data_IF_834467357311
#
_entry.id   IF_834467357311
#
_cell.length_a   1.000
_cell.length_b   1.000
_cell.length_c   1.000
_cell.angle_alpha   90.00
_cell.angle_beta   90.00
_cell.angle_gamma   90.00
#
_symmetry.space_group_name_H-M   'P 1'
#
loop_
_entity.id
_entity.type
_entity.pdbx_description
1 polymer ?
#
# COMPACT_ATOMS: atom_id res chain seq x y z
N UNK A 1 13.73 -0.22 -17.52
CA UNK A 1 13.24 -1.36 -16.66
C UNK A 1 14.46 -1.40 -15.22
N UNK A 2 15.52 -1.08 -15.50
CA UNK A 2 16.58 -1.02 -14.18
C UNK A 2 15.81 0.06 -13.72
N UNK A 3 15.61 1.19 -13.77
CA UNK A 3 15.30 2.07 -13.04
C UNK A 3 13.83 2.04 -12.16
N UNK A 4 13.13 1.34 -12.82
CA UNK A 4 12.06 0.87 -11.76
C UNK A 4 12.56 -0.36 -10.81
N UNK A 5 13.24 -0.90 -11.21
CA UNK A 5 13.42 -2.13 -10.38
C UNK A 5 13.89 -1.27 -9.11
N UNK A 6 14.74 -0.19 -8.89
CA UNK A 6 15.37 0.71 -8.10
C UNK A 6 14.41 0.45 -7.19
N UNK A 7 12.91 0.92 -7.56
CA UNK A 7 11.58 1.02 -6.68
C UNK A 7 10.96 -0.52 -6.06
N UNK A 8 11.59 -1.28 -6.41
CA UNK A 8 10.99 -2.60 -5.85
C UNK A 8 9.64 -2.75 -7.69
N UNK A 9 9.78 -2.38 -8.25
CA UNK A 9 8.68 -2.18 -9.56
C UNK A 9 9.55 -3.11 -10.85
N UNK A 10 8.70 -4.12 -11.52
CA UNK A 10 9.01 -4.42 -12.21
C UNK A 10 8.19 -4.10 -13.58
N UNK A 11 9.22 -3.13 -14.47
CA UNK A 11 8.43 -2.90 -15.90
C UNK A 11 8.73 -3.85 -16.84
N UNK A 12 7.98 -4.02 -17.65
CA UNK A 12 7.88 -5.10 -18.36
C UNK A 12 7.06 -4.40 -19.99
N UNK A 13 7.99 -4.12 -21.23
CA UNK A 13 7.80 -3.95 -22.51
C UNK A 13 6.61 -4.52 -23.14
N UNK A 14 5.54 -4.49 -23.98
CA UNK A 14 4.72 -5.39 -24.81
C UNK A 14 4.98 -4.82 -25.93
N UNK A 15 4.89 -6.19 -26.83
CA UNK A 15 5.62 -5.84 -28.26
C UNK A 15 5.04 -4.71 -28.82
N UNK A 16 3.82 -4.36 -28.76
CA UNK A 16 2.88 -3.16 -29.35
C UNK A 16 3.44 -1.64 -29.14
N UNK A 17 4.12 -1.91 -27.74
CA UNK A 17 4.62 -0.73 -27.14
C UNK A 17 5.76 -0.28 -28.17
N UNK A 18 6.61 -1.68 -28.05
CA UNK A 18 7.91 -1.24 -28.55
C UNK A 18 7.50 -0.97 -29.96
N UNK A 19 6.43 -1.65 -30.78
CA UNK A 19 6.03 -0.86 -32.20
C UNK A 19 6.17 0.65 -32.37
N UNK A 20 5.46 1.04 -31.45
CA UNK A 20 4.82 2.45 -31.23
C UNK A 20 6.10 3.44 -31.01
N UNK A 21 6.88 3.11 -29.81
CA UNK A 21 7.83 4.02 -29.63
C UNK A 21 8.84 3.85 -30.61
N UNK A 22 8.90 2.45 -31.64
CA UNK A 22 9.70 2.94 -32.82
C UNK A 22 9.28 3.86 -33.59
N UNK A 23 7.87 3.97 -34.20
CA UNK A 23 7.46 4.71 -35.21
C UNK A 23 7.40 5.99 -34.41
N UNK A 24 7.47 6.34 -33.18
CA UNK A 24 7.01 7.80 -32.83
C UNK A 24 8.30 8.10 -33.01
N UNK A 25 9.83 7.18 -32.84
CA UNK A 25 11.23 7.79 -32.56
C UNK A 25 11.33 7.93 -34.51
N UNK A 26 10.83 6.99 -35.18
CA UNK A 26 10.87 7.48 -36.74
C UNK A 26 10.51 8.36 -36.89
N UNK A 27 9.28 8.88 -36.67
CA UNK A 27 8.88 10.73 -37.18
C UNK A 27 9.36 11.67 -36.32
N UNK A 28 9.96 11.40 -35.34
CA UNK A 28 10.78 12.65 -34.97
C UNK A 28 12.46 12.72 -35.23
N UNK A 29 12.88 11.65 -36.60
CA UNK A 29 13.87 11.87 -37.31
C UNK A 29 14.92 11.68 -36.08
N UNK A 30 14.94 11.22 -34.65
CA UNK A 30 15.90 11.20 -33.75
C UNK A 30 16.62 9.55 -34.22
N UNK A 31 16.42 9.18 -34.54
CA UNK A 31 16.84 7.57 -34.44
C UNK A 31 17.14 7.10 -33.08
N UNK A 32 17.87 6.53 -32.51
CA UNK A 32 18.30 5.66 -31.40
C UNK A 32 17.52 6.34 -30.16
N UNK A 33 18.63 7.92 -29.94
CA UNK A 33 18.25 8.18 -28.88
C UNK A 33 16.81 8.86 -28.35
N UNK A 34 16.01 9.13 -29.59
CA UNK A 34 14.71 9.33 -29.88
C UNK A 34 13.73 8.44 -29.35
N UNK A 35 14.08 6.85 -29.26
CA UNK A 35 13.61 5.57 -28.37
C UNK A 35 13.90 5.91 -26.59
N UNK A 36 14.87 6.59 -26.57
CA UNK A 36 15.61 6.69 -25.00
C UNK A 36 14.24 8.18 -24.84
N UNK A 37 14.11 8.84 -25.60
CA UNK A 37 13.57 9.98 -25.54
C UNK A 37 11.48 10.42 -25.20
N UNK A 38 11.66 9.27 -26.17
CA UNK A 38 10.15 8.65 -25.84
C UNK A 38 9.50 7.59 -24.83
N UNK A 39 10.38 7.03 -24.15
CA UNK A 39 10.74 6.15 -23.04
C UNK A 39 10.46 6.74 -21.87
N UNK A 40 11.61 7.53 -21.79
CA UNK A 40 11.75 8.72 -20.51
C UNK A 40 10.66 9.79 -20.42
N UNK A 41 10.01 10.73 -21.61
CA UNK A 41 8.56 11.09 -21.42
C UNK A 41 7.53 10.48 -20.93
N UNK A 42 7.08 9.20 -21.80
CA UNK A 42 6.11 8.54 -21.25
C UNK A 42 6.01 8.12 -19.95
N UNK A 43 7.38 7.47 -19.42
CA UNK A 43 7.07 6.97 -17.71
C UNK A 43 7.55 7.72 -16.86
N UNK A 44 7.48 9.01 -17.37
CA UNK A 44 8.17 10.11 -16.15
C UNK A 44 7.10 10.28 -15.27
N UNK A 45 6.09 10.15 -15.30
CA UNK A 45 5.61 9.82 -14.30
C UNK A 45 5.30 8.73 -13.24
N UNK A 46 5.00 7.76 -14.28
CA UNK A 46 4.79 6.77 -13.50
C UNK A 46 6.35 6.75 -12.64
N UNK A 47 7.73 6.99 -13.55
CA UNK A 47 8.54 6.67 -12.22
C UNK A 47 8.78 7.80 -10.57
N UNK A 48 7.70 8.97 -10.90
CA UNK A 48 7.49 9.78 -9.51
C UNK A 48 6.34 9.20 -8.82
N UNK A 49 5.14 8.54 -9.22
CA UNK A 49 3.86 8.40 -8.78
C UNK A 49 3.90 6.73 -7.81
N UNK A 50 4.03 5.87 -8.90
CA UNK A 50 4.53 4.60 -8.24
C UNK A 50 5.71 4.23 -7.19
N UNK A 51 6.34 4.79 -7.04
CA UNK A 51 7.55 4.44 -5.54
C UNK A 51 6.59 4.99 -4.28
N UNK A 52 7.14 3.81 -3.38
CA UNK A 52 6.15 4.07 -2.41
C UNK A 52 4.39 3.03 -2.36
N UNK A 53 4.10 3.01 -3.78
CA UNK A 53 2.79 2.62 -3.83
C UNK A 53 3.24 0.65 -3.77
N UNK A 54 2.22 -0.19 -3.56
CA UNK A 54 1.83 -1.57 -3.43
C UNK A 54 2.11 -2.35 -4.79
N UNK A 55 2.29 -1.12 -5.89
CA UNK A 55 2.45 -1.78 -7.41
C UNK A 55 3.82 -2.46 -7.50
N UNK A 56 3.98 -3.75 -7.49
CA UNK A 56 5.35 -4.32 -8.05
C UNK A 56 4.91 -4.78 -9.52
N UNK A 57 4.31 -4.18 -10.47
CA UNK A 57 4.75 -4.86 -12.08
C UNK A 57 3.85 -3.78 -12.55
N UNK A 58 4.83 -3.28 -13.78
CA UNK A 58 4.17 -2.11 -14.62
C UNK A 58 4.08 -2.89 -16.00
N UNK A 59 3.07 -2.94 -16.40
CA UNK A 59 2.78 -3.46 -18.12
C UNK A 59 2.89 -2.36 -18.94
N UNK A 60 4.13 -2.11 -19.80
CA UNK A 60 4.13 -1.13 -20.91
C UNK A 60 3.54 -1.56 -22.17
N UNK A 61 2.15 -1.43 -21.95
CA UNK A 61 1.69 -1.74 -23.66
C UNK A 61 1.09 -0.21 -24.81
N UNK A 62 0.18 -0.79 -25.47
CA UNK A 62 0.27 0.22 -26.61
C UNK A 62 -1.10 1.15 -25.36
N UNK A 63 -2.00 1.16 -24.84
CA UNK A 63 -3.09 1.42 -24.05
C UNK A 63 -2.30 2.27 -22.85
N UNK A 64 -1.17 2.34 -22.57
CA UNK A 64 -0.33 2.57 -21.89
C UNK A 64 0.04 3.76 -22.35
N UNK A 65 0.64 4.09 -23.80
CA UNK A 65 1.11 5.19 -24.66
C UNK A 65 0.64 5.90 -24.92
N UNK A 66 -1.03 5.73 -25.07
CA UNK A 66 -2.09 6.43 -25.94
C UNK A 66 -3.16 7.32 -24.93
N UNK A 67 -2.87 6.11 -23.84
CA UNK A 67 -3.75 6.90 -22.93
C UNK A 67 -2.96 7.18 -21.21
N UNK A 68 -1.50 7.44 -21.46
CA UNK A 68 -1.17 7.92 -20.37
C UNK A 68 -1.85 8.14 -19.00
N UNK A 69 -2.23 9.21 -18.85
CA UNK A 69 -3.00 9.90 -17.66
C UNK A 69 -3.76 9.41 -16.66
N UNK A 70 -4.54 8.22 -17.95
CA UNK A 70 -5.98 7.07 -17.23
C UNK A 70 -5.80 6.34 -16.32
N UNK A 71 -4.19 5.54 -17.27
CA UNK A 71 -3.61 4.26 -17.11
C UNK A 71 -2.78 4.24 -15.95
N UNK A 72 -2.10 5.56 -15.28
CA UNK A 72 -1.73 6.01 -14.52
C UNK A 72 -2.29 5.86 -13.36
N UNK A 73 -3.65 6.90 -13.37
CA UNK A 73 -4.85 6.41 -12.54
C UNK A 73 -4.98 5.34 -11.94
N UNK A 74 -5.29 4.35 -12.96
CA UNK A 74 -5.77 3.09 -12.64
C UNK A 74 -4.64 2.28 -11.71
N UNK A 75 -3.47 2.14 -12.45
CA UNK A 75 -2.39 2.06 -11.41
C UNK A 75 -2.39 2.49 -9.98
N UNK A 76 -2.41 3.94 -9.56
CA UNK A 76 -2.61 4.51 -8.84
C UNK A 76 -3.42 3.70 -7.59
N UNK A 77 -4.70 3.58 -8.17
CA UNK A 77 -6.07 3.50 -7.24
C UNK A 77 -6.02 1.87 -7.10
N UNK A 78 -5.23 0.96 -7.69
CA UNK A 78 -5.03 -0.05 -7.54
C UNK A 78 -3.89 -0.41 -6.60
N UNK A 79 -2.97 0.23 -6.62
CA UNK A 79 -1.61 0.49 -5.45
C UNK A 79 -2.29 0.75 -4.04
N UNK A 80 -3.34 1.88 -4.05
CA UNK A 80 -3.92 1.97 -2.63
C UNK A 80 -5.03 0.79 -2.38
N UNK A 81 -5.67 0.12 -3.37
CA UNK A 81 -6.56 -1.15 -2.77
C UNK A 81 -5.57 -2.25 -2.46
N UNK A 82 -4.43 -2.25 -2.90
CA UNK A 82 -3.63 -3.75 -2.38
C UNK A 82 -2.70 -3.23 -1.14
N UNK A 83 -2.64 -1.52 -0.84
CA UNK A 83 -2.27 -1.35 0.42
C UNK A 83 -3.42 -1.21 1.36
N UNK A 84 -4.07 -1.14 1.46
CA UNK A 84 -5.71 -1.15 2.11
C UNK A 84 -5.76 -3.24 2.46
N UNK A 85 -6.09 -3.84 1.74
CA UNK A 85 -5.50 -5.39 2.16
C UNK A 85 -4.70 -5.33 2.34
N UNK A 86 -3.36 -5.04 2.48
CA UNK A 86 -2.00 -5.54 3.05
C UNK A 86 -2.92 -5.03 4.76
N UNK A 87 -2.93 -4.00 5.07
CA UNK A 87 -3.19 -3.38 6.51
C UNK A 87 -4.55 -4.52 7.50
N UNK A 88 -5.14 -4.24 6.08
CA UNK A 88 -6.63 -4.84 7.17
C UNK A 88 -5.79 -6.70 7.76
N UNK A 89 -5.21 -7.12 6.47
CA UNK A 89 -4.49 -8.78 6.45
C UNK A 89 -3.93 -8.72 7.91
N UNK A 90 -2.53 -7.84 7.56
CA UNK A 90 -1.88 -7.35 8.86
C UNK A 90 -2.48 -7.19 10.88
N UNK A 91 -3.53 -6.43 10.37
CA UNK A 91 -4.40 -6.10 11.57
C UNK A 91 -4.67 -7.26 12.12
N UNK A 92 -5.46 -7.99 11.15
CA UNK A 92 -6.25 -9.35 11.26
C UNK A 92 -5.17 -10.25 12.29
N UNK A 93 -4.00 -10.52 11.51
CA UNK A 93 -3.12 -11.25 11.72
C UNK A 93 -2.58 -10.91 13.65
N UNK A 94 -2.56 -9.44 13.37
CA UNK A 94 -2.64 -8.82 15.26
C UNK A 94 -3.57 -9.45 15.96
N UNK A 95 -4.62 -8.69 15.45
CA UNK A 95 -6.10 -9.62 16.36
C UNK A 95 -6.20 -11.35 16.72
N UNK A 96 -6.07 -11.87 15.45
CA UNK A 96 -5.84 -13.73 16.06
C UNK A 96 -4.67 -13.90 16.82
N UNK A 97 -3.63 -13.29 16.52
CA UNK A 97 -2.28 -13.36 17.67
C UNK A 97 -2.73 -13.32 19.23
N UNK A 98 -3.02 -11.94 19.23
CA UNK A 98 -3.43 -11.32 20.43
C UNK A 98 -4.29 -12.16 21.21
N UNK A 99 -5.47 -12.41 20.43
CA UNK A 99 -6.64 -13.57 20.81
C UNK A 99 -5.90 -14.69 21.36
N UNK A 100 -4.81 -15.45 20.68
CA UNK A 100 -4.62 -16.53 21.44
C UNK A 100 -3.51 -16.60 22.28
N UNK A 101 -2.71 -15.27 22.23
CA UNK A 101 -2.09 -15.29 23.19
C UNK A 101 -2.46 -14.12 24.56
N UNK A 102 -3.93 -14.08 24.66
CA UNK A 102 -4.27 -13.65 26.10
C UNK A 102 -5.69 -14.17 26.19
N UNK A 103 -6.62 -14.41 24.97
CA UNK A 103 -7.78 -15.22 25.40
C UNK A 103 -8.60 -14.21 25.18
N UNK A 104 -8.42 -12.79 24.92
CA UNK A 104 -9.38 -11.69 24.77
C UNK A 104 -9.64 -11.34 23.14
N UNK A 105 -10.42 -11.38 22.93
CA UNK A 105 -10.84 -11.06 21.39
C UNK A 105 -11.16 -9.33 21.62
N UNK A 106 -10.28 -9.37 19.99
CA UNK A 106 -10.50 -7.77 19.55
C UNK A 106 -10.77 -7.68 17.97
N UNK A 107 -11.48 -6.56 17.80
CA UNK A 107 -12.20 -6.35 15.99
C UNK A 107 -11.21 -5.14 16.29
N UNK A 108 -11.05 -4.60 14.97
CA UNK A 108 -10.66 -3.03 14.47
C UNK A 108 -11.96 -2.28 13.68
N UNK A 109 -12.45 -1.38 13.97
CA UNK A 109 -13.08 -0.84 13.13
C UNK A 109 -12.55 -0.11 11.87
N UNK A 110 -12.86 0.56 11.11
CA UNK A 110 -12.68 1.02 9.87
C UNK A 110 -12.12 2.63 9.54
N UNK A 111 -12.17 3.16 10.79
CA UNK A 111 -11.67 4.10 10.98
C UNK A 111 -9.79 4.12 12.05
N UNK A 112 -10.05 3.16 12.57
CA UNK A 112 -8.90 2.38 13.54
C UNK A 112 -8.00 1.61 12.08
N UNK A 113 -8.47 1.19 11.50
CA UNK A 113 -7.38 0.81 10.10
C UNK A 113 -6.90 1.82 9.44
N UNK A 114 -8.46 2.85 9.16
CA UNK A 114 -7.26 3.93 8.28
C UNK A 114 -6.32 4.56 9.29
N UNK A 115 -6.38 5.04 10.43
CA UNK A 115 -5.77 5.58 11.28
C UNK A 115 -4.38 4.87 11.57
N UNK A 116 -4.54 3.30 11.54
CA UNK A 116 -3.44 2.52 11.70
C UNK A 116 -2.03 2.77 10.40
N UNK A 117 -2.96 2.56 9.35
CA UNK A 117 -2.46 2.92 7.81
C UNK A 117 -1.59 4.18 7.68
N UNK A 118 -2.59 5.38 7.97
CA UNK A 118 -1.67 6.34 8.32
C UNK A 118 -0.51 6.26 9.21
N UNK A 119 -0.22 6.21 9.84
CA UNK A 119 0.48 6.11 11.37
C UNK A 119 1.34 5.24 10.67
N UNK A 120 1.40 4.06 9.93
CA UNK A 120 2.45 3.49 9.54
C UNK A 120 3.32 3.66 8.55
N UNK A 121 2.64 4.16 7.64
CA UNK A 121 3.31 4.93 6.32
C UNK A 121 3.82 6.44 6.75
N UNK A 122 3.16 7.16 7.95
CA UNK A 122 4.21 8.32 8.57
C UNK A 122 5.43 7.87 9.17
N UNK A 123 5.43 7.02 9.79
CA UNK A 123 6.63 6.48 10.31
C UNK A 123 7.69 5.15 9.89
N UNK A 124 7.23 4.92 8.68
CA UNK A 124 7.80 4.08 7.93
C UNK A 124 7.75 2.25 8.39
N UNK A 125 6.72 2.13 9.01
CA UNK A 125 6.93 0.66 9.31
C UNK A 125 5.23 0.18 8.84
N UNK A 126 5.29 -1.24 9.39
CA UNK A 126 4.40 -1.99 8.43
C UNK A 126 3.28 -1.64 9.64
N UNK A 127 1.78 -2.04 9.36
CA UNK A 127 0.75 -2.13 10.01
C UNK A 127 0.99 -2.94 11.67
N UNK A 128 1.24 -4.16 11.09
CA UNK A 128 1.55 -5.55 12.20
C UNK A 128 2.58 -4.54 13.42
N UNK A 129 3.55 -4.27 12.78
CA UNK A 129 4.35 -3.49 13.71
C UNK A 129 3.92 -1.99 14.82
N UNK A 130 3.00 -1.61 14.15
CA UNK A 130 2.37 -0.01 14.73
C UNK A 130 1.59 -0.76 15.66
N UNK A 131 0.88 -1.88 15.14
CA UNK A 131 -0.22 -2.73 16.25
C UNK A 131 0.74 -2.89 17.61
N UNK A 132 1.48 -3.92 17.40
CA UNK A 132 2.13 -4.69 18.58
C UNK A 132 2.85 -3.31 19.15
N UNK A 133 3.46 -2.04 18.87
CA UNK A 133 3.64 -1.11 19.34
C UNK A 133 2.95 -0.28 20.30
N UNK A 134 1.42 0.10 19.53
CA UNK A 134 0.51 0.61 20.31
C UNK A 134 -0.33 -0.53 21.36
N UNK A 135 -0.70 -1.38 21.33
CA UNK A 135 -1.61 -2.40 21.85
C UNK A 135 -0.66 -3.38 22.77
N UNK A 136 0.60 -3.36 23.36
CA UNK A 136 1.28 -4.21 23.57
C UNK A 136 0.63 -3.93 25.36
N UNK A 137 0.23 -3.37 25.95
CA UNK A 137 -0.16 -3.48 27.24
C UNK A 137 -1.56 -3.17 27.25
N UNK A 138 -2.17 -3.50 26.32
CA UNK A 138 -3.41 -3.72 26.03
C UNK A 138 -4.18 -4.96 27.07
N UNK A 139 -3.58 -6.06 26.96
CA UNK A 139 -4.23 -7.02 27.46
C UNK A 139 -4.19 -7.03 28.83
N UNK A 140 -3.82 -5.81 29.67
CA UNK A 140 -4.33 -6.46 30.87
C UNK A 140 -5.43 -4.96 31.37
N UNK A 141 -5.66 -4.28 30.48
CA UNK A 141 -6.47 -3.17 31.03
C UNK A 141 -8.22 -3.96 30.30
N UNK A 142 -8.25 -4.85 28.89
CA UNK A 142 -9.25 -5.63 28.37
C UNK A 142 -9.25 -7.14 29.27
N UNK A 143 -8.49 -7.46 30.21
CA UNK A 143 -8.72 -8.90 30.86
C UNK A 143 -9.55 -8.24 32.02
N UNK A 144 -9.55 -6.87 32.28
CA UNK A 144 -9.79 -6.38 34.09
C UNK A 144 -11.11 -6.29 33.42
N UNK A 145 -11.31 -5.53 32.72
CA UNK A 145 -13.01 -5.33 31.89
C UNK A 145 -13.84 -6.53 31.25
N UNK A 146 -12.95 -7.56 30.92
CA UNK A 146 -13.11 -8.92 30.81
C UNK A 146 -13.80 -9.35 31.93
N UNK A 147 -13.26 -9.64 33.06
CA UNK A 147 -13.62 -9.79 34.46
C UNK A 147 -14.56 -9.32 35.03
N UNK A 148 -14.70 -7.98 34.78
CA UNK A 148 -15.98 -7.21 35.83
C UNK A 148 -17.17 -7.23 35.03
N UNK A 149 -17.08 -7.48 33.74
CA UNK A 149 -18.43 -7.00 33.10
C UNK A 149 -18.76 -8.46 32.00
N UNK A 150 -17.72 -9.14 31.96
CA UNK A 150 -18.12 -10.73 30.91
C UNK A 150 -17.85 -10.08 29.53
N UNK A 151 -17.35 -9.10 29.13
CA UNK A 151 -17.77 -8.21 28.10
C UNK A 151 -16.47 -9.45 26.91
N UNK A 152 -16.36 -10.14 26.10
CA UNK A 152 -15.49 -11.00 25.29
C UNK A 152 -15.05 -10.64 23.90
N UNK A 153 -15.57 -9.45 23.65
CA UNK A 153 -15.49 -8.85 22.29
C UNK A 153 -15.07 -7.61 22.20
N UNK A 154 -13.78 -6.72 21.90
CA UNK A 154 -13.52 -5.90 22.17
C UNK A 154 -13.33 -4.70 20.50
N UNK A 155 -14.00 -3.77 20.16
CA UNK A 155 -13.95 -3.13 19.16
C UNK A 155 -12.91 -1.79 19.64
N UNK A 156 -11.77 -1.82 18.41
CA UNK A 156 -11.09 -0.87 18.67
C UNK A 156 -11.10 0.21 17.54
N UNK A 157 -11.38 1.25 18.17
CA UNK A 157 -11.81 2.62 17.45
C UNK A 157 -10.41 3.69 17.19
N UNK A 158 -10.35 4.40 16.42
CA UNK A 158 -9.39 5.58 15.54
C UNK A 158 -9.18 6.13 16.92
N UNK A 159 -9.96 6.17 17.63
CA UNK A 159 -9.61 6.82 19.77
C UNK A 159 -8.53 5.93 20.22
N UNK A 160 -8.57 4.95 19.93
CA UNK A 160 -7.64 3.60 21.08
C UNK A 160 -5.89 3.87 20.12
N UNK A 161 -5.97 3.86 18.93
CA UNK A 161 -5.20 4.23 18.28
C UNK A 161 -4.41 5.71 18.63
N UNK A 162 -5.22 6.57 18.14
CA UNK A 162 -4.86 8.38 18.44
C UNK A 162 -3.93 8.34 20.07
N UNK A 163 -5.01 7.44 21.27
CA UNK A 163 -4.66 7.62 22.42
C UNK A 163 -4.86 5.79 23.35
N UNK A 164 -4.03 5.51 23.04
CA UNK A 164 -4.09 3.69 23.51
C UNK A 164 -4.58 4.25 25.24
N UNK A 165 -3.77 4.84 26.09
CA UNK A 165 -3.69 4.99 26.79
C UNK A 165 -5.72 5.48 27.50
N UNK A 166 -6.23 6.38 27.05
CA UNK A 166 -7.17 7.20 27.24
C UNK A 166 -8.40 6.18 27.36
N UNK A 167 -8.27 5.08 25.87
CA UNK A 167 -9.38 4.06 25.36
C UNK A 167 -9.75 2.81 26.95
N UNK A 168 -8.50 2.58 27.55
CA UNK A 168 -8.77 1.90 28.40
C UNK A 168 -9.40 2.34 30.49
#
# INVERSE_FOLDING_TARGET
EQEFAAYGVKATFDRDALEIIAERAAAERTGARGLLTICERVLRDFKFELPGTSVTELRINAELLNNTTEVLEDYKKKGLEMNADKVIREMKMFASEFHRQYGVKINFSDDAVSAVSERSLSKGTSPLSECNSLFKDYQFGLKLIQKNTGKEDFLITAEAVVDPDAFL
#
